data_IF_892099908918
#
_entry.id   IF_892099908918
#
_cell.length_a   1.000
_cell.length_b   1.000
_cell.length_c   1.000
_cell.angle_alpha   90.00
_cell.angle_beta   90.00
_cell.angle_gamma   90.00
#
_symmetry.space_group_name_H-M   'P 1'
#
loop_
_entity.id
_entity.type
_entity.pdbx_description
1 polymer ?
#
# COMPACT_ATOMS: atom_id res chain seq x y z
N UNK A 1 -75.34 -12.15 5.43
CA UNK A 1 -73.88 -11.07 5.38
C UNK A 1 -73.33 -10.61 6.24
N UNK A 2 -71.91 -11.00 6.94
CA UNK A 2 -70.91 -10.79 7.69
C UNK A 2 -69.91 -12.12 7.30
N UNK A 3 -68.97 -11.39 7.08
CA UNK A 3 -67.87 -10.31 7.29
C UNK A 3 -66.52 -10.62 7.61
N UNK A 4 -65.48 -11.07 6.77
CA UNK A 4 -64.45 -11.84 6.86
C UNK A 4 -63.00 -10.51 6.82
N UNK A 5 -62.93 -10.05 8.16
CA UNK A 5 -62.41 -9.13 8.32
C UNK A 5 -60.99 -9.71 7.99
N UNK A 6 -60.17 -9.94 6.67
CA UNK A 6 -58.90 -9.99 5.97
C UNK A 6 -58.09 -9.19 6.42
N UNK A 7 -57.28 -9.34 7.96
CA UNK A 7 -56.43 -8.03 8.48
C UNK A 7 -54.75 -8.80 7.14
N UNK A 8 -54.51 -7.95 6.58
CA UNK A 8 -53.49 -7.72 5.34
C UNK A 8 -52.25 -7.20 6.59
N UNK A 9 -51.14 -8.37 6.45
CA UNK A 9 -49.88 -8.37 7.65
C UNK A 9 -48.79 -7.58 6.34
N UNK A 10 -48.77 -6.70 6.48
CA UNK A 10 -47.53 -6.11 5.69
C UNK A 10 -46.02 -6.49 5.76
N UNK A 11 -45.61 -7.50 5.91
CA UNK A 11 -44.37 -7.79 6.18
C UNK A 11 -43.05 -7.07 5.63
N UNK A 12 -42.70 -6.23 6.02
CA UNK A 12 -41.29 -5.00 6.10
C UNK A 12 -40.07 -6.27 6.28
N UNK A 13 -39.79 -6.14 4.71
CA UNK A 13 -38.59 -7.38 4.18
C UNK A 13 -37.47 -5.78 4.66
N UNK A 14 -36.65 -6.34 5.79
CA UNK A 14 -35.76 -5.17 6.26
C UNK A 14 -34.76 -5.91 5.33
N UNK A 15 -34.06 -5.52 3.99
CA UNK A 15 -32.94 -5.41 3.21
C UNK A 15 -31.61 -5.15 3.91
N UNK A 16 -31.14 -5.91 4.97
CA UNK A 16 -29.63 -5.86 5.90
C UNK A 16 -28.34 -5.92 4.72
N UNK A 17 -27.92 -5.04 3.97
CA UNK A 17 -26.79 -5.14 3.36
C UNK A 17 -25.71 -5.40 4.27
N UNK A 18 -25.12 -6.23 4.75
CA UNK A 18 -24.83 -7.06 5.06
C UNK A 18 -22.78 -6.65 4.49
N UNK A 19 -22.37 -5.66 4.85
CA UNK A 19 -21.04 -5.05 4.12
C UNK A 19 -20.60 -6.50 3.90
N UNK A 20 -19.70 -6.91 3.25
CA UNK A 20 -18.67 -8.10 3.16
C UNK A 20 -17.27 -7.32 3.36
N UNK A 21 -17.02 -6.98 4.92
CA UNK A 21 -16.13 -6.96 5.10
C UNK A 21 -14.69 -7.61 4.55
N UNK A 22 -14.32 -7.54 3.42
CA UNK A 22 -13.17 -8.38 2.63
C UNK A 22 -12.04 -7.98 3.34
N UNK A 23 -11.30 -8.88 4.12
CA UNK A 23 -9.85 -8.41 5.03
C UNK A 23 -8.58 -7.45 3.87
N UNK A 24 -8.42 -6.32 4.24
CA UNK A 24 -8.24 -5.60 3.55
C UNK A 24 -6.17 -5.69 3.41
N UNK A 25 -5.62 -6.68 1.83
CA UNK A 25 -4.82 -6.89 2.38
C UNK A 25 -3.11 -6.04 2.75
N UNK A 26 -2.82 -6.54 3.56
CA UNK A 26 -1.89 -5.94 4.80
C UNK A 26 -0.16 -5.51 4.10
N UNK A 27 0.43 -4.50 4.42
CA UNK A 27 1.92 -4.84 4.42
C UNK A 27 2.61 -5.77 5.83
N UNK A 28 2.04 -5.66 6.49
CA UNK A 28 2.80 -6.23 8.10
C UNK A 28 3.50 -7.67 7.75
N UNK A 29 2.66 -8.36 7.28
CA UNK A 29 3.67 -9.92 6.46
C UNK A 29 4.80 -9.60 5.76
N UNK A 30 5.14 -8.04 5.09
CA UNK A 30 6.54 -8.21 4.54
C UNK A 30 7.29 -7.15 4.93
N UNK A 31 7.07 -6.76 6.44
CA UNK A 31 7.51 -5.64 6.92
C UNK A 31 9.32 -5.46 6.91
N UNK A 32 9.76 -6.50 6.75
CA UNK A 32 11.18 -6.31 6.37
C UNK A 32 11.95 -6.57 5.22
N UNK A 33 11.06 -6.15 3.89
CA UNK A 33 11.16 -6.39 3.06
C UNK A 33 11.53 -7.25 2.28
N UNK A 34 12.92 -7.48 1.12
CA UNK A 34 13.77 -8.56 0.92
C UNK A 34 13.84 -8.50 -0.74
N UNK A 35 13.55 -9.13 -1.35
CA UNK A 35 14.03 -9.55 -3.08
C UNK A 35 12.54 -8.89 -3.75
N UNK A 36 13.54 -8.05 -4.71
CA UNK A 36 12.62 -7.00 -5.30
C UNK A 36 11.48 -7.83 -6.07
N UNK A 37 12.10 -8.54 -6.41
CA UNK A 37 10.68 -9.29 -7.99
C UNK A 37 9.88 -10.33 -7.21
N UNK A 38 9.58 -10.57 -5.88
CA UNK A 38 8.78 -10.91 -5.15
C UNK A 38 7.28 -10.22 -4.92
N UNK A 39 8.00 -8.97 -4.36
CA UNK A 39 7.57 -7.61 -3.57
C UNK A 39 6.32 -6.72 -5.66
N UNK A 40 7.57 -7.10 -6.52
CA UNK A 40 6.89 -6.76 -7.79
C UNK A 40 5.88 -7.48 -8.21
N UNK A 41 5.75 -8.85 -7.56
CA UNK A 41 4.59 -10.23 -7.92
C UNK A 41 3.51 -9.85 -7.16
N UNK A 42 3.69 -8.98 -6.37
CA UNK A 42 2.55 -8.78 -5.13
C UNK A 42 1.57 -7.33 -5.96
N UNK A 43 3.02 -6.43 -5.79
CA UNK A 43 1.94 -5.16 -6.74
C UNK A 43 1.58 -5.53 -8.25
N UNK A 44 1.91 -6.47 -8.54
CA UNK A 44 1.27 -6.84 -10.00
C UNK A 44 -0.20 -7.57 -10.00
N UNK A 45 -0.25 -8.53 -8.58
CA UNK A 45 -1.82 -9.31 -8.57
C UNK A 45 -2.67 -8.24 -7.23
N UNK A 46 -1.88 -7.67 -6.75
CA UNK A 46 -2.74 -6.29 -6.48
C UNK A 46 -3.54 -5.81 -7.47
N UNK A 47 -2.68 -4.87 -8.52
CA UNK A 47 -3.17 -4.55 -8.95
C UNK A 47 -4.04 -5.07 -11.09
N UNK A 48 -3.87 -6.44 -10.20
CA UNK A 48 -5.08 -7.31 -11.53
C UNK A 48 -6.32 -7.30 -11.03
N UNK A 49 -6.19 -7.85 -9.03
CA UNK A 49 -7.48 -8.06 -8.78
C UNK A 49 -8.51 -6.41 -8.24
N UNK A 50 -7.75 -5.02 -8.28
CA UNK A 50 -8.45 -4.12 -7.55
C UNK A 50 -8.46 -3.93 -6.38
N UNK A 51 -8.38 -5.39 -5.47
CA UNK A 51 -8.18 -5.41 -4.15
C UNK A 51 -7.76 -4.23 -3.04
N UNK A 52 -8.09 -3.45 -2.37
CA UNK A 52 -7.71 -2.28 -1.63
C UNK A 52 -6.17 -3.27 -0.45
N UNK A 53 -5.35 -2.22 -0.39
CA UNK A 53 -4.14 -2.42 0.62
C UNK A 53 -3.62 -1.38 1.19
N UNK A 54 -3.41 -1.76 2.24
CA UNK A 54 -3.27 -1.13 3.99
C UNK A 54 -1.98 -1.13 3.74
N UNK A 55 -0.89 -0.24 4.07
CA UNK A 55 0.47 -0.15 4.43
C UNK A 55 0.45 0.34 5.55
N UNK A 56 0.53 -0.10 6.45
CA UNK A 56 0.57 -0.04 8.28
C UNK A 56 1.73 -0.23 8.74
N UNK A 57 2.10 -0.07 10.09
CA UNK A 57 3.32 -0.79 10.99
C UNK A 57 4.68 -0.19 10.24
N UNK A 58 5.43 -1.30 10.39
CA UNK A 58 6.59 -1.05 9.58
C UNK A 58 6.93 -1.29 7.82
N UNK A 59 7.21 -0.79 7.23
CA UNK A 59 7.60 -0.59 5.67
C UNK A 59 8.48 -0.68 5.28
N UNK A 60 9.80 -1.60 5.48
CA UNK A 60 10.92 -1.42 4.94
C UNK A 60 11.44 -1.47 3.50
N UNK A 61 12.55 -1.50 3.25
CA UNK A 61 12.93 -1.91 1.71
C UNK A 61 12.31 -1.99 0.78
N UNK A 62 12.10 -3.32 0.09
CA UNK A 62 11.30 -3.66 -1.33
C UNK A 62 9.55 -3.57 -0.67
N UNK A 63 9.25 -3.46 1.10
CA UNK A 63 8.28 -3.40 1.32
C UNK A 63 7.24 -2.17 0.81
N UNK A 64 8.49 -0.86 0.65
CA UNK A 64 7.80 0.49 -0.11
C UNK A 64 7.42 0.15 -1.93
N UNK A 65 7.58 -0.55 -2.47
CA UNK A 65 7.47 -1.04 -3.46
C UNK A 65 5.56 -1.13 -3.69
N UNK A 66 4.83 -1.62 -2.73
CA UNK A 66 3.75 -1.55 -2.30
C UNK A 66 3.20 0.25 -2.37
N UNK A 67 3.62 0.80 -2.35
CA UNK A 67 3.18 2.15 -3.31
C UNK A 67 2.89 2.49 -4.12
N UNK A 68 3.16 1.36 -5.02
CA UNK A 68 2.54 1.43 -6.47
C UNK A 68 1.78 0.25 -7.14
N UNK A 69 0.80 -0.09 -5.47
CA UNK A 69 -0.44 -0.72 -6.16
C UNK A 69 -1.57 0.76 -5.96
N UNK A 70 -2.34 0.18 -7.15
CA UNK A 70 -3.22 1.65 -7.67
C UNK A 70 -4.13 1.85 -6.31
N UNK A 71 -4.65 0.55 -5.44
CA UNK A 71 -6.18 0.87 -4.75
C UNK A 71 -4.96 0.59 -3.56
N UNK A 72 -3.60 1.27 -3.02
CA UNK A 72 -2.80 1.74 -2.08
C UNK A 72 -3.23 2.85 -1.10
N UNK A 73 -3.79 2.23 0.05
CA UNK A 73 -3.70 3.50 1.04
C UNK A 73 -2.55 3.48 2.11
N UNK A 74 -2.04 4.77 2.97
CA UNK A 74 -0.92 4.40 4.01
C UNK A 74 -1.47 5.39 5.22
N UNK A 75 -1.47 4.42 6.30
CA UNK A 75 -1.86 4.78 7.83
C UNK A 75 -0.37 5.89 8.40
N UNK A 76 -1.46 6.76 8.85
CA UNK A 76 -0.18 8.08 9.36
C UNK A 76 0.78 7.55 10.04
N UNK A 77 0.57 6.71 11.21
CA UNK A 77 1.79 6.40 11.94
C UNK A 77 2.44 5.41 11.17
N UNK A 78 2.41 4.89 9.68
CA UNK A 78 3.15 3.91 9.50
C UNK A 78 4.57 4.67 9.05
N UNK A 79 5.44 3.92 9.21
CA UNK A 79 6.59 4.14 8.89
C UNK A 79 7.57 3.73 7.87
N UNK A 80 7.92 4.29 6.45
CA UNK A 80 8.07 3.65 5.54
C UNK A 80 9.86 3.80 5.61
N UNK A 81 10.43 2.96 5.13
CA UNK A 81 12.08 3.05 5.26
C UNK A 81 13.00 2.78 3.99
N UNK A 82 13.43 4.11 3.15
CA UNK A 82 13.63 4.00 1.88
C UNK A 82 15.29 3.84 2.19
N UNK A 83 15.60 3.01 0.96
CA UNK A 83 17.70 2.59 0.37
C UNK A 83 17.43 2.38 -0.71
N UNK A 84 18.69 2.18 -1.59
CA UNK A 84 19.29 2.03 -2.83
C UNK A 84 19.16 0.44 -2.51
N UNK A 85 18.50 -0.06 -3.47
CA UNK A 85 18.62 -1.30 -3.89
C UNK A 85 19.64 -1.73 -4.27
N UNK A 86 20.06 -3.20 -4.10
CA UNK A 86 20.95 -3.95 -4.50
C UNK A 86 20.85 -5.03 -5.46
N UNK A 87 21.80 -4.68 -6.31
CA UNK A 87 21.90 -6.02 -7.20
C UNK A 87 23.03 -7.02 -6.89
N UNK A 88 22.01 -8.17 -6.96
CA UNK A 88 23.42 -9.04 -5.84
C UNK A 88 24.20 -9.61 -7.19
N UNK A 89 23.80 -9.72 -8.14
CA UNK A 89 24.90 -10.53 -9.24
C UNK A 89 26.20 -9.45 -9.33
N UNK A 90 26.08 -7.87 -9.53
CA UNK A 90 27.16 -7.25 -9.63
C UNK A 90 27.64 -6.63 -8.30
N UNK A 91 27.08 -7.14 -7.55
CA UNK A 91 27.27 -6.59 -5.96
C UNK A 91 27.43 -4.67 -5.88
N UNK A 92 26.38 -4.14 -6.52
CA UNK A 92 26.33 -2.64 -6.69
C UNK A 92 24.88 -2.39 -5.82
N UNK A 93 25.12 -1.23 -5.38
CA UNK A 93 24.24 -0.44 -4.87
C UNK A 93 24.13 0.57 -5.07
N UNK A 94 23.25 1.66 -5.64
CA UNK A 94 22.95 3.20 -5.78
C UNK A 94 22.09 3.02 -6.51
N UNK A 95 21.63 4.55 -7.01
CA UNK A 95 20.23 4.94 -7.63
C UNK A 95 19.89 4.29 -8.43
N UNK A 96 21.06 3.81 -9.36
CA UNK A 96 21.28 3.90 -10.91
C UNK A 96 21.24 2.02 -10.98
N UNK A 97 20.72 1.34 -9.99
CA UNK A 97 20.69 -0.55 -9.90
C UNK A 97 19.57 -0.52 -10.67
N UNK A 98 19.20 -1.64 -11.40
CA UNK A 98 17.76 -2.16 -11.41
C UNK A 98 17.22 -2.57 -10.16
N UNK A 99 17.64 -2.61 -8.80
CA UNK A 99 17.07 -2.79 -8.01
C UNK A 99 16.34 -1.62 -7.40
N UNK A 100 16.89 -0.51 -7.50
CA UNK A 100 16.34 0.73 -7.08
C UNK A 100 15.94 1.55 -7.78
N UNK A 101 15.96 1.38 -9.72
CA UNK A 101 14.98 1.61 -10.65
C UNK A 101 13.57 0.73 -10.75
N UNK A 102 13.68 -0.03 -10.01
CA UNK A 102 12.72 -1.09 -9.81
C UNK A 102 11.82 -0.47 -8.49
N UNK A 103 12.08 0.07 -7.78
CA UNK A 103 11.84 0.75 -6.14
C UNK A 103 11.23 2.53 -6.92
N UNK A 104 11.89 3.01 -7.12
CA UNK A 104 12.19 4.45 -7.85
C UNK A 104 10.87 4.29 -8.64
N UNK A 105 10.82 3.57 -9.60
CA UNK A 105 9.49 3.36 -10.93
C UNK A 105 8.40 3.28 -9.91
N UNK A 106 7.83 2.90 -8.74
CA UNK A 106 6.75 2.44 -8.34
C UNK A 106 6.43 3.76 -6.87
N UNK A 107 7.50 5.47 -6.99
CA UNK A 107 7.18 5.81 -5.78
C UNK A 107 6.47 7.45 -7.32
N UNK A 108 5.37 7.62 -6.70
CA UNK A 108 5.03 9.27 -7.29
C UNK A 108 6.59 10.08 -7.80
N UNK A 109 5.97 11.34 -8.29
CA UNK A 109 7.41 11.97 -9.19
C UNK A 109 7.64 13.01 -8.15
N UNK A 110 6.35 13.18 -7.02
CA UNK A 110 7.25 14.08 -5.56
C UNK A 110 8.15 13.12 -4.58
N UNK A 111 8.07 12.12 -4.31
CA UNK A 111 8.24 11.42 -3.31
C UNK A 111 9.63 10.75 -3.99
N UNK A 112 9.88 10.53 -5.39
CA UNK A 112 10.95 10.26 -6.26
C UNK A 112 12.19 11.29 -6.64
N UNK A 113 11.46 12.28 -6.93
CA UNK A 113 12.68 13.50 -6.64
C UNK A 113 13.32 14.08 -5.65
N UNK A 114 12.10 13.87 -4.62
CA UNK A 114 12.61 13.67 -3.16
C UNK A 114 13.74 12.88 -2.29
N UNK A 115 13.55 11.82 -2.67
CA UNK A 115 14.44 10.72 -2.50
C UNK A 115 15.59 11.11 -3.42
N UNK A 116 15.73 11.01 -4.28
CA UNK A 116 16.78 11.32 -5.20
C UNK A 116 17.63 12.37 -5.24
N UNK A 117 17.05 13.93 -5.08
CA UNK A 117 17.62 15.06 -4.68
C UNK A 117 18.43 15.17 -3.04
N UNK A 118 18.07 14.72 -2.50
CA UNK A 118 18.11 14.39 -1.09
C UNK A 118 19.34 12.93 -0.53
N UNK A 119 19.74 12.13 -1.87
CA UNK A 119 20.58 11.10 -1.60
C UNK A 119 20.30 9.73 -0.98
N UNK A 120 19.23 9.97 -0.78
CA UNK A 120 18.74 8.98 0.03
C UNK A 120 18.70 7.39 -0.51
N UNK A 121 18.64 7.58 -2.11
CA UNK A 121 19.25 5.99 -2.79
C UNK A 121 20.66 5.81 -3.31
N UNK A 122 21.75 6.27 -2.62
CA UNK A 122 23.08 6.46 -3.15
C UNK A 122 23.73 4.84 -2.18
N UNK A 123 22.68 4.86 -1.33
CA UNK A 123 23.37 3.72 -0.37
C UNK A 123 22.49 2.92 0.50
N UNK A 124 23.04 1.85 1.06
CA UNK A 124 21.69 0.71 2.11
C UNK A 124 21.20 1.36 3.42
N UNK A 125 21.51 2.37 3.80
CA UNK A 125 21.19 3.34 4.97
C UNK A 125 19.63 3.98 4.86
N UNK A 126 19.48 3.57 5.80
CA UNK A 126 17.55 4.05 5.96
C UNK A 126 17.48 5.26 6.15
N UNK A 127 16.31 5.83 5.05
CA UNK A 127 15.79 6.96 4.82
C UNK A 127 13.88 6.71 5.54
N UNK A 128 13.68 6.76 6.33
CA UNK A 128 12.70 6.74 7.03
C UNK A 128 11.72 8.06 6.88
N UNK A 129 10.67 7.91 6.44
CA UNK A 129 9.31 8.42 6.39
C UNK A 129 8.23 8.41 6.95
N UNK A 130 7.36 9.39 8.13
CA UNK A 130 6.11 8.91 8.58
C UNK A 130 4.86 8.36 7.47
N UNK A 131 4.09 7.87 7.38
CA UNK A 131 2.78 8.03 6.61
C UNK A 131 2.26 9.26 6.23
N UNK A 132 2.68 9.80 7.90
CA UNK A 132 1.88 11.25 7.85
C UNK A 132 2.54 12.26 6.64
N UNK A 133 3.76 12.07 6.58
CA UNK A 133 4.61 12.52 5.62
C UNK A 133 4.55 12.21 4.34
N UNK A 134 3.90 10.99 4.14
CA UNK A 134 3.62 10.72 3.01
C UNK A 134 2.19 11.24 2.20
N UNK A 135 1.64 11.08 3.15
CA UNK A 135 -0.18 12.29 2.73
C UNK A 135 0.44 13.00 2.70
N UNK A 136 0.89 14.19 3.40
CA UNK A 136 0.72 15.34 3.71
C UNK A 136 1.37 16.14 2.59
N UNK A 137 2.78 15.55 2.44
CA UNK A 137 3.92 16.17 1.62
C UNK A 137 3.66 15.75 0.00
N UNK A 138 3.54 14.17 0.06
CA UNK A 138 3.55 13.49 -1.40
C UNK A 138 2.27 13.44 -1.83
N UNK A 139 1.45 13.43 -1.25
CA UNK A 139 -0.45 13.25 -1.66
C UNK A 139 -0.41 11.66 -1.73
N UNK A 140 -0.09 10.92 -0.86
CA UNK A 140 -0.34 9.42 -0.96
C UNK A 140 -1.83 9.71 -0.08
N UNK A 141 -3.15 8.38 -0.83
CA UNK A 141 -3.70 8.59 0.42
C UNK A 141 -3.72 8.21 1.82
N UNK A 142 -4.66 8.67 2.56
CA UNK A 142 -4.67 7.63 4.01
C UNK A 142 -5.68 6.79 4.07
N UNK A 143 -5.56 5.98 4.46
CA UNK A 143 -6.39 4.69 5.16
C UNK A 143 -7.78 5.35 5.77
N UNK A 144 -8.71 4.95 5.72
CA UNK A 144 -9.85 5.17 6.44
C UNK A 144 -9.61 4.78 7.94
N UNK A 145 -10.49 5.59 8.69
CA UNK A 145 -10.16 4.85 10.23
C UNK A 145 -11.47 3.70 10.52
N UNK A 146 -10.81 2.75 11.02
CA UNK A 146 -11.97 1.73 11.56
C UNK A 146 -12.70 2.29 12.72
#
# INVERSE_FOLDING_TARGET
MLGICRSLAIAAILTSTASLAFAETSSMPYSEGGYVPDFLKIVRQNNASGEPFRIEGTCKSACTLFLGIRNVCVERDARLMFHAGHDIKENRTGPDTRASRAMLDRYNDGLRSYLLEGHHMDTEEFHTLSGSELIDRFGYRECATH
#
